data_IF_393665336384
#
_entry.id   IF_393665336384
#
_cell.length_a   1.000
_cell.length_b   1.000
_cell.length_c   1.000
_cell.angle_alpha   90.00
_cell.angle_beta   90.00
_cell.angle_gamma   90.00
#
_symmetry.space_group_name_H-M   'P 1'
#
loop_
_entity.id
_entity.type
_entity.pdbx_description
1 polymer ?
#
# COMPACT_ATOMS: atom_id res chain seq x y z
N UNK A 1 53.35 -46.76 6.04
CA UNK A 1 53.21 -45.52 6.00
C UNK A 1 52.81 -44.84 7.00
N UNK A 2 53.32 -44.59 7.54
CA UNK A 2 53.35 -43.70 8.80
C UNK A 2 52.84 -42.13 9.28
N UNK A 3 51.67 -42.32 10.31
CA UNK A 3 51.31 -41.84 11.47
C UNK A 3 51.63 -40.12 11.51
N UNK A 4 51.22 -39.94 12.27
CA UNK A 4 51.07 -38.44 12.97
C UNK A 4 50.24 -37.30 12.45
N UNK A 5 49.29 -36.49 13.36
CA UNK A 5 49.06 -35.23 13.15
C UNK A 5 49.91 -34.84 13.99
N UNK A 6 50.43 -33.14 14.52
CA UNK A 6 49.39 -32.12 14.73
C UNK A 6 49.43 -30.61 14.80
N UNK A 7 48.82 -29.97 15.19
CA UNK A 7 49.11 -28.61 15.60
C UNK A 7 48.94 -27.40 14.70
N UNK A 8 48.66 -26.64 15.34
CA UNK A 8 48.19 -24.90 15.07
C UNK A 8 49.66 -24.05 14.48
N UNK A 9 50.00 -23.11 14.20
CA UNK A 9 50.98 -21.91 14.06
C UNK A 9 49.89 -20.99 13.57
N UNK A 10 49.46 -19.98 14.52
CA UNK A 10 49.26 -18.70 14.18
C UNK A 10 50.77 -18.00 13.73
N UNK A 11 50.69 -17.09 12.98
CA UNK A 11 52.13 -16.11 12.48
C UNK A 11 51.12 -14.89 12.49
N UNK A 12 51.12 -14.13 14.10
CA UNK A 12 51.16 -12.66 13.65
C UNK A 12 52.74 -12.26 13.09
N UNK A 13 52.36 -11.84 12.25
CA UNK A 13 53.73 -10.87 12.21
C UNK A 13 53.19 -9.14 12.44
N UNK A 14 53.98 -8.59 13.73
CA UNK A 14 54.08 -7.69 14.04
C UNK A 14 54.32 -6.54 13.18
N UNK A 15 53.26 -5.19 13.27
CA UNK A 15 53.70 -3.94 13.02
C UNK A 15 54.58 -3.20 12.22
N UNK A 16 54.72 -2.66 10.93
CA UNK A 16 55.69 -1.32 10.85
C UNK A 16 54.57 -0.59 10.32
N UNK A 17 54.36 1.01 11.34
CA UNK A 17 54.22 2.24 10.68
C UNK A 17 54.43 2.37 9.00
N UNK A 18 53.32 2.88 8.25
CA UNK A 18 53.29 4.13 7.48
C UNK A 18 52.24 4.78 7.44
N UNK A 19 51.91 6.13 7.84
CA UNK A 19 50.91 7.08 6.94
C UNK A 19 50.03 6.62 6.08
N UNK A 20 48.99 7.00 6.43
CA UNK A 20 47.89 8.31 5.51
C UNK A 20 46.81 8.95 6.11
N UNK A 21 46.94 10.18 6.58
CA UNK A 21 45.62 10.70 6.64
C UNK A 21 44.93 10.85 5.50
N UNK A 22 44.09 10.12 5.57
CA UNK A 22 42.58 10.48 4.52
C UNK A 22 41.76 10.42 5.71
N UNK A 23 41.39 11.55 6.86
CA UNK A 23 40.01 11.61 7.24
C UNK A 23 38.92 11.25 6.55
N UNK A 24 38.88 10.05 5.62
CA UNK A 24 37.51 10.25 4.91
C UNK A 24 36.22 9.73 6.05
N UNK A 25 35.61 10.77 6.28
CA UNK A 25 34.21 10.85 6.90
C UNK A 25 33.84 9.44 6.46
N UNK A 26 33.82 8.65 8.02
CA UNK A 26 33.35 7.13 7.59
C UNK A 26 31.67 7.50 8.03
N UNK A 27 31.22 7.67 6.49
CA UNK A 27 29.47 7.60 6.03
C UNK A 27 30.04 5.83 6.24
N UNK A 28 29.67 5.52 7.08
CA UNK A 28 29.58 3.81 7.10
C UNK A 28 28.75 4.07 5.68
N UNK A 29 29.25 2.99 4.94
CA UNK A 29 28.33 2.60 3.75
C UNK A 29 27.53 1.12 4.11
N UNK A 30 26.09 1.99 5.37
CA UNK A 30 25.35 0.88 5.25
C UNK A 30 25.07 0.15 3.44
N UNK A 31 24.72 -1.39 3.42
CA UNK A 31 24.63 -2.03 2.65
C UNK A 31 23.89 -1.85 1.68
N UNK A 32 23.94 -1.46 0.46
CA UNK A 32 22.97 -1.02 -0.61
C UNK A 32 22.14 -2.46 -0.55
N UNK A 33 20.94 -2.19 0.27
CA UNK A 33 20.28 -3.32 0.21
C UNK A 33 19.51 -3.41 -1.76
N UNK A 34 19.85 -4.45 -2.05
CA UNK A 34 19.27 -4.78 -3.28
C UNK A 34 17.36 -5.10 -3.23
N UNK A 35 17.34 -4.80 -4.46
CA UNK A 35 15.71 -5.12 -4.24
C UNK A 35 15.38 -6.49 -3.54
N UNK A 36 16.14 -7.76 -4.05
CA UNK A 36 16.43 -8.89 -3.20
C UNK A 36 16.13 -9.13 -1.83
N UNK A 37 16.68 -7.92 -1.31
CA UNK A 37 17.27 -8.04 0.25
C UNK A 37 15.65 -7.98 0.93
N UNK A 38 14.68 -7.86 0.56
CA UNK A 38 13.11 -7.49 1.01
C UNK A 38 12.37 -8.50 0.70
N UNK A 39 11.57 -9.72 1.88
CA UNK A 39 10.24 -9.99 1.12
C UNK A 39 9.46 -8.55 1.68
N UNK A 40 8.62 -9.28 -0.11
CA UNK A 40 7.41 -7.93 -0.36
C UNK A 40 6.36 -8.84 0.40
N UNK A 41 5.22 -8.68 1.01
CA UNK A 41 3.81 -9.18 0.98
C UNK A 41 3.34 -8.54 0.18
N UNK A 42 3.05 -9.34 -1.21
CA UNK A 42 2.47 -8.94 -1.93
C UNK A 42 0.78 -9.22 -1.86
N UNK A 43 -0.26 -7.72 -1.90
CA UNK A 43 -1.38 -7.89 -1.55
C UNK A 43 -2.37 -8.76 -2.79
N UNK A 44 -2.13 -10.20 -2.77
CA UNK A 44 -2.90 -10.87 -3.77
C UNK A 44 -4.12 -9.81 -4.38
N UNK A 45 -4.87 -9.56 -5.30
CA UNK A 45 -5.88 -8.99 -5.99
C UNK A 45 -7.18 -10.35 -5.63
N UNK A 46 -8.26 -10.01 -4.51
CA UNK A 46 -9.57 -10.30 -4.75
C UNK A 46 -10.01 -9.95 -6.02
N UNK A 47 -9.68 -10.17 -7.20
CA UNK A 47 -10.50 -9.82 -8.19
C UNK A 47 -11.68 -10.61 -8.19
N UNK A 48 -13.00 -10.01 -7.31
CA UNK A 48 -14.05 -10.84 -7.52
C UNK A 48 -14.97 -9.44 -7.05
N UNK A 49 -14.92 -8.46 -7.97
CA UNK A 49 -16.05 -7.21 -7.73
C UNK A 49 -17.20 -7.27 -8.39
N UNK A 50 -17.75 -8.61 -7.44
CA UNK A 50 -19.37 -8.82 -7.46
C UNK A 50 -19.76 -8.34 -6.69
N UNK A 51 -19.64 -6.63 -5.90
CA UNK A 51 -20.14 -5.89 -4.95
C UNK A 51 -21.88 -6.03 -5.25
N UNK A 52 -22.34 -6.40 -5.95
CA UNK A 52 -23.85 -6.54 -6.39
C UNK A 52 -24.76 -7.92 -5.45
N UNK A 53 -25.20 -7.35 -5.00
CA UNK A 53 -25.81 -8.38 -3.99
C UNK A 53 -26.72 -9.26 -4.88
N UNK A 54 -27.20 -9.99 -5.27
CA UNK A 54 -27.58 -10.76 -6.19
C UNK A 54 -29.09 -10.39 -6.31
N UNK A 55 -29.67 -9.61 -5.56
CA UNK A 55 -31.18 -8.85 -5.37
C UNK A 55 -31.14 -7.78 -6.03
N UNK A 56 -29.98 -7.28 -6.85
CA UNK A 56 -30.15 -6.02 -7.57
C UNK A 56 -30.41 -6.14 -9.17
N UNK A 57 -31.15 -6.10 -9.10
CA UNK A 57 -32.59 -5.67 -10.79
C UNK A 57 -32.19 -4.11 -10.99
N UNK A 58 -30.89 -3.63 -11.98
CA UNK A 58 -31.07 -2.55 -12.71
C UNK A 58 -31.78 -2.62 -13.98
N UNK A 59 -32.30 -1.38 -14.24
CA UNK A 59 -33.11 -1.28 -15.69
C UNK A 59 -33.16 0.07 -15.71
N UNK A 60 -32.29 1.13 -15.15
CA UNK A 60 -31.69 2.50 -15.56
C UNK A 60 -30.80 2.72 -15.06
N UNK A 61 -29.64 4.01 -15.48
CA UNK A 61 -28.72 3.99 -14.87
C UNK A 61 -28.94 4.70 -13.84
N UNK A 62 -29.98 5.38 -13.28
CA UNK A 62 -30.63 5.89 -11.66
C UNK A 62 -30.80 4.68 -10.93
N UNK A 63 -31.18 3.53 -11.34
CA UNK A 63 -31.18 2.60 -10.42
C UNK A 63 -29.75 1.56 -9.95
N UNK A 64 -29.19 1.56 -11.57
CA UNK A 64 -28.01 0.98 -11.15
C UNK A 64 -26.84 1.78 -9.94
N UNK A 65 -27.02 3.26 -10.08
CA UNK A 65 -26.25 4.10 -9.43
C UNK A 65 -26.32 3.80 -7.86
N UNK A 66 -27.92 3.63 -7.50
CA UNK A 66 -28.17 3.10 -6.24
C UNK A 66 -27.96 1.57 -5.84
N UNK A 67 -27.97 0.71 -6.52
CA UNK A 67 -27.82 -0.29 -6.23
C UNK A 67 -26.17 -0.48 -5.80
N UNK A 68 -25.37 0.58 -6.46
CA UNK A 68 -23.88 -0.18 -6.22
C UNK A 68 -23.60 0.93 -5.34
N UNK A 69 -24.22 2.05 -4.82
CA UNK A 69 -23.64 2.83 -3.40
C UNK A 69 -24.11 1.58 -2.34
N UNK A 70 -25.46 1.14 -2.43
CA UNK A 70 -26.19 0.28 -1.15
C UNK A 70 -25.02 -0.98 -0.95
N UNK A 71 -24.73 -1.48 -1.85
CA UNK A 71 -23.50 -2.53 -2.15
C UNK A 71 -22.46 -2.03 -1.67
N UNK A 72 -22.05 -1.32 -2.40
CA UNK A 72 -20.75 -0.55 -1.68
C UNK A 72 -20.40 -0.42 0.02
N UNK A 73 -22.03 0.47 0.51
CA UNK A 73 -21.97 0.49 1.86
C UNK A 73 -22.24 -1.12 2.57
N UNK A 74 -22.76 -2.18 2.13
CA UNK A 74 -22.69 -3.32 2.87
C UNK A 74 -21.53 -4.04 2.65
N UNK A 75 -20.98 -3.66 1.63
CA UNK A 75 -19.99 -4.60 1.40
C UNK A 75 -18.83 -3.90 2.85
N UNK A 76 -18.11 -2.72 2.56
CA UNK A 76 -17.03 -2.16 3.02
C UNK A 76 -17.54 -1.87 4.24
N UNK A 77 -18.79 -1.93 5.00
CA UNK A 77 -19.00 -1.81 6.40
C UNK A 77 -18.88 -3.16 6.85
N UNK A 78 -18.89 -4.27 6.17
CA UNK A 78 -18.84 -5.25 6.60
C UNK A 78 -17.34 -5.85 6.34
N UNK A 79 -16.58 -5.67 5.95
CA UNK A 79 -15.26 -5.65 5.89
C UNK A 79 -14.54 -4.87 6.58
N UNK A 80 -14.70 -3.66 7.30
CA UNK A 80 -14.68 -2.78 8.60
C UNK A 80 -14.69 -3.56 9.46
N UNK A 81 -16.18 -4.68 9.66
CA UNK A 81 -16.23 -5.04 11.36
C UNK A 81 -15.41 -6.41 10.84
N UNK A 82 -15.35 -7.02 10.09
CA UNK A 82 -14.23 -7.63 9.95
C UNK A 82 -13.14 -8.05 9.82
N UNK A 83 -12.04 -6.78 10.07
CA UNK A 83 -11.10 -6.27 10.43
C UNK A 83 -11.37 -5.55 11.78
N UNK A 84 -12.45 -6.06 12.47
CA UNK A 84 -12.20 -4.71 13.77
C UNK A 84 -12.03 -3.22 13.54
N UNK A 85 -12.54 -2.41 12.68
CA UNK A 85 -12.22 -1.46 12.48
C UNK A 85 -14.34 -0.09 12.60
N UNK A 86 -14.32 -0.84 12.99
CA UNK A 86 -15.79 -0.63 12.80
C UNK A 86 -16.23 0.72 13.20
N UNK A 87 -15.34 1.59 14.54
CA UNK A 87 -15.63 2.33 15.13
C UNK A 87 -15.24 3.30 14.49
N UNK A 88 -14.00 3.30 13.70
CA UNK A 88 -13.17 3.86 13.07
C UNK A 88 -13.35 4.20 11.10
N UNK A 89 -13.90 3.21 10.98
CA UNK A 89 -13.97 3.42 9.30
C UNK A 89 -15.29 2.78 9.44
N UNK A 90 -15.89 4.34 8.41
CA UNK A 90 -17.40 3.30 8.27
C UNK A 90 -18.13 4.14 6.75
N UNK A 91 -18.88 3.54 6.41
CA UNK A 91 -19.19 3.97 4.51
C UNK A 91 -21.16 4.00 5.29
N UNK A 92 -21.14 5.30 5.05
CA UNK A 92 -22.49 5.77 4.71
C UNK A 92 -22.97 6.32 3.42
N UNK A 93 -23.90 5.49 2.49
CA UNK A 93 -24.08 5.97 1.04
C UNK A 93 -22.86 6.06 0.64
N UNK A 94 -22.48 7.05 0.26
CA UNK A 94 -21.54 7.42 -1.29
C UNK A 94 -19.98 7.83 -0.41
N UNK A 95 -20.31 7.85 0.63
CA UNK A 95 -19.03 8.25 0.83
C UNK A 95 -18.30 7.40 2.44
N UNK A 96 -16.84 7.03 2.33
CA UNK A 96 -16.28 6.65 3.35
C UNK A 96 -15.69 7.62 4.01
N UNK A 97 -16.04 7.59 5.96
CA UNK A 97 -15.38 8.04 6.44
C UNK A 97 -14.17 7.47 7.20
N UNK A 98 -13.22 7.81 7.95
CA UNK A 98 -11.83 7.06 8.63
C UNK A 98 -11.40 7.83 9.85
N UNK A 99 -11.77 7.46 10.76
CA UNK A 99 -11.60 8.58 12.31
C UNK A 99 -10.18 7.93 12.46
N UNK A 100 -9.41 9.29 12.62
CA UNK A 100 -7.92 8.91 13.32
C UNK A 100 -8.10 9.60 14.02
N UNK A 101 -6.79 9.07 15.37
CA UNK A 101 -6.39 9.48 16.91
C UNK A 101 -6.03 11.02 16.39
N UNK A 102 -5.01 11.05 15.76
CA UNK A 102 -4.41 12.68 15.66
C UNK A 102 -5.00 13.68 14.96
N UNK A 103 -6.70 13.61 14.58
CA UNK A 103 -7.21 14.42 13.89
C UNK A 103 -8.73 14.44 14.46
N UNK A 104 -9.15 15.98 14.68
CA UNK A 104 -10.79 16.04 14.97
C UNK A 104 -11.50 16.13 14.09
N UNK A 105 -11.29 15.98 12.84
CA UNK A 105 -12.67 15.42 11.56
C UNK A 105 -11.54 14.17 10.74
N UNK A 106 -12.85 13.41 10.55
CA UNK A 106 -12.59 12.16 9.74
C UNK A 106 -11.88 12.05 8.25
N UNK A 107 -10.70 11.73 7.88
CA UNK A 107 -10.59 11.54 6.24
C UNK A 107 -11.88 10.95 5.65
N UNK A 108 -12.46 11.88 5.06
CA UNK A 108 -14.05 11.64 3.29
C UNK A 108 -13.07 11.21 2.38
N UNK A 109 -13.75 9.98 2.01
CA UNK A 109 -13.67 9.74 0.53
C UNK A 109 -14.80 9.73 -0.20
N UNK A 110 -15.69 10.36 -0.75
CA UNK A 110 -16.35 10.81 -1.49
C UNK A 110 -16.80 10.16 -2.74
N UNK A 111 -17.64 9.85 -3.17
CA UNK A 111 -17.80 9.32 -4.29
C UNK A 111 -18.04 10.05 -5.36
N UNK A 112 -18.04 10.10 -6.51
CA UNK A 112 -18.11 10.30 -7.88
C UNK A 112 -19.40 9.92 -8.84
N UNK A 113 -20.25 9.29 -8.16
CA UNK A 113 -21.31 8.80 -9.10
C UNK A 113 -21.97 10.00 -9.85
N UNK A 114 -22.14 10.73 -9.87
CA UNK A 114 -22.86 12.32 -10.46
C UNK A 114 -22.16 13.20 -10.63
N UNK A 115 -21.27 13.08 -11.74
CA UNK A 115 -20.98 14.37 -12.34
C UNK A 115 -21.66 15.25 -12.68
N UNK A 116 -22.04 16.54 -13.16
CA UNK A 116 -23.01 17.12 -13.88
C UNK A 116 -22.75 17.29 -15.29
N UNK A 117 -21.78 16.52 -15.48
CA UNK A 117 -21.82 15.65 -17.60
C UNK A 117 -22.34 14.42 -17.73
N UNK A 118 -22.60 13.17 -16.60
CA UNK A 118 -23.07 12.30 -16.31
C UNK A 118 -21.89 11.57 -16.75
N UNK A 119 -20.60 11.76 -16.96
CA UNK A 119 -19.45 10.72 -17.38
C UNK A 119 -18.61 10.42 -16.33
N UNK A 120 -18.60 10.93 -14.96
CA UNK A 120 -18.04 10.44 -13.99
C UNK A 120 -18.76 9.59 -13.46
N UNK A 121 -18.10 8.15 -13.12
CA UNK A 121 -17.94 7.25 -12.05
C UNK A 121 -17.65 6.46 -11.12
N UNK A 122 -16.16 7.75 -10.98
CA UNK A 122 -15.57 7.33 -10.15
C UNK A 122 -16.35 6.93 -8.27
N UNK A 123 -15.50 5.48 -7.62
CA UNK A 123 -16.53 5.31 -6.25
C UNK A 123 -15.00 4.68 -5.76
N UNK A 124 -15.06 5.45 -4.63
CA UNK A 124 -14.20 4.40 -3.53
C UNK A 124 -14.34 2.78 -3.23
N UNK A 125 -13.51 1.67 -2.47
CA UNK A 125 -14.30 1.17 -1.70
C UNK A 125 -12.88 0.40 -0.31
N UNK A 126 -13.36 -0.19 0.27
CA UNK A 126 -12.37 -1.06 0.90
C UNK A 126 -11.79 -1.89 0.52
N UNK A 127 -10.36 -2.22 -0.10
CA UNK A 127 -9.97 -2.75 -0.60
C UNK A 127 -8.74 -4.24 0.41
N UNK A 128 -7.96 -3.42 1.02
CA UNK A 128 -7.26 -4.47 2.17
C UNK A 128 -6.85 -3.89 3.80
N UNK A 129 -6.76 -4.71 4.34
CA UNK A 129 -6.17 -3.91 5.43
C UNK A 129 -4.61 -4.84 6.78
N UNK A 130 -3.64 -4.54 6.18
CA UNK A 130 -2.69 -4.90 7.16
C UNK A 130 -2.86 -4.55 8.49
N UNK A 131 -3.10 -5.06 9.26
CA UNK A 131 -3.59 -5.53 10.86
C UNK A 131 -2.08 -4.67 11.47
N UNK A 132 -1.11 -5.39 11.34
CA UNK A 132 0.45 -4.89 11.94
C UNK A 132 0.64 -4.14 11.96
N UNK A 133 0.83 -3.35 10.62
CA UNK A 133 1.44 -1.89 10.61
C UNK A 133 -0.02 -1.11 10.36
N UNK A 134 -1.06 -1.29 10.66
CA UNK A 134 -2.27 -0.46 10.59
C UNK A 134 -2.16 0.43 9.20
N UNK A 135 -1.93 -0.24 8.05
CA UNK A 135 -1.94 0.28 6.91
C UNK A 135 -3.55 0.04 6.08
N UNK A 136 -4.59 0.55 5.94
CA UNK A 136 -5.54 1.03 4.80
C UNK A 136 -5.54 1.12 3.65
N UNK A 137 -6.03 0.24 2.94
CA UNK A 137 -6.15 0.43 1.41
C UNK A 137 -7.26 0.83 0.64
N UNK A 138 -7.78 1.45 0.14
CA UNK A 138 -8.69 1.96 -0.42
C UNK A 138 -8.49 1.85 -2.41
N UNK A 139 -9.41 1.01 -3.02
CA UNK A 139 -9.73 1.17 -4.26
C UNK A 139 -10.68 2.21 -4.81
N UNK A 140 -9.55 3.09 -5.75
CA UNK A 140 -10.74 4.06 -6.21
C UNK A 140 -10.75 3.23 -7.97
N UNK A 141 -11.82 3.31 -8.19
CA UNK A 141 -12.09 2.70 -9.58
C UNK A 141 -12.51 4.09 -10.64
N UNK A 142 -12.31 3.73 -11.43
CA UNK A 142 -12.78 4.13 -12.70
C UNK A 142 -13.36 3.82 -13.63
N UNK A 143 -14.01 3.83 -14.89
CA UNK A 143 -14.09 3.23 -15.95
C UNK A 143 -13.01 2.76 -16.90
N UNK A 144 -11.58 3.52 -17.08
CA UNK A 144 -10.59 3.30 -17.49
C UNK A 144 -9.15 2.91 -16.96
N UNK A 145 -9.59 3.51 -15.54
CA UNK A 145 -8.11 3.55 -14.74
C UNK A 145 -8.90 3.08 -13.07
N UNK A 146 -7.50 2.38 -12.72
CA UNK A 146 -8.12 2.36 -11.06
C UNK A 146 -6.53 2.52 -10.49
N UNK A 147 -6.90 3.22 -9.21
CA UNK A 147 -5.73 3.86 -8.35
C UNK A 147 -5.92 3.02 -7.11
N UNK A 148 -4.75 2.97 -6.08
CA UNK A 148 -4.92 2.80 -4.75
C UNK A 148 -4.47 3.78 -3.70
N UNK A 149 -5.37 3.90 -2.56
CA UNK A 149 -5.38 5.33 -1.65
C UNK A 149 -4.39 3.69 -0.34
N UNK A 150 -3.44 4.49 -0.04
CA UNK A 150 -2.53 4.25 1.16
C UNK A 150 -3.08 5.06 2.27
N UNK A 151 -3.39 4.38 3.38
CA UNK A 151 -3.65 5.23 4.86
C UNK A 151 -3.11 4.69 5.66
N UNK A 152 -2.18 5.43 6.36
CA UNK A 152 -1.88 5.05 7.90
C UNK A 152 -2.42 5.28 9.01
N UNK A 153 -3.26 3.70 9.32
CA UNK A 153 -4.01 4.56 10.67
C UNK A 153 -3.95 5.16 12.46
N UNK A 154 -2.22 4.98 12.22
CA UNK A 154 -1.39 5.48 13.28
C UNK A 154 -1.23 6.47 13.34
N UNK A 155 -0.76 7.09 11.94
CA UNK A 155 -0.04 9.00 11.75
C UNK A 155 -1.09 9.53 11.19
N UNK A 156 -2.19 9.14 10.36
CA UNK A 156 -2.89 9.71 9.30
C UNK A 156 -2.39 10.56 7.87
N UNK A 157 -0.89 9.46 7.88
CA UNK A 157 -0.28 10.02 6.60
C UNK A 157 -1.74 9.05 5.47
N UNK A 158 -1.70 9.89 4.38
CA UNK A 158 -2.68 9.21 3.10
C UNK A 158 -2.14 9.27 1.71
N UNK A 159 -1.69 8.84 0.57
CA UNK A 159 -1.01 9.37 -0.04
C UNK A 159 -2.03 8.09 -1.72
N UNK A 160 -2.72 9.15 -2.59
CA UNK A 160 -2.31 8.12 -4.08
C UNK A 160 -1.54 7.80 -4.53
N UNK A 161 -1.70 6.27 -5.36
CA UNK A 161 -0.96 5.97 -5.99
C UNK A 161 -1.39 5.36 -7.67
N UNK A 162 -0.80 5.40 -8.44
CA UNK A 162 -1.42 4.76 -9.90
C UNK A 162 -0.88 3.31 -9.48
N UNK A 163 -1.91 2.47 -9.62
CA UNK A 163 -2.10 1.41 -9.95
C UNK A 163 -2.93 0.60 -8.69
N UNK A 164 -3.31 -0.85 -8.61
CA UNK A 164 -3.97 -1.79 -7.88
C UNK A 164 -3.15 -2.31 -6.90
N UNK A 165 -2.40 -3.05 -7.39
CA UNK A 165 -1.63 -4.22 -6.57
C UNK A 165 -0.31 -3.17 -5.89
N UNK A 166 -1.19 -2.52 -4.43
CA UNK A 166 0.60 -1.88 -3.69
C UNK A 166 1.19 -3.13 -2.87
N UNK A 167 2.56 -2.80 -2.74
CA UNK A 167 3.42 -3.87 -2.08
C UNK A 167 4.27 -2.55 -1.32
N UNK A 168 3.95 -2.61 -0.16
CA UNK A 168 4.95 -1.80 0.93
C UNK A 168 6.40 -2.48 1.48
N UNK A 169 7.66 -1.96 1.15
CA UNK A 169 8.63 -2.35 1.95
C UNK A 169 8.69 -2.72 3.27
N UNK A 170 9.26 -3.50 3.73
CA UNK A 170 9.30 -3.72 5.52
C UNK A 170 9.66 -2.78 6.36
N UNK A 171 10.67 -1.63 5.67
CA UNK A 171 11.21 -0.33 6.31
C UNK A 171 10.00 0.97 6.20
N UNK A 172 9.06 0.32 5.05
CA UNK A 172 8.15 1.53 4.44
C UNK A 172 8.95 2.90 3.56
N UNK A 173 10.37 2.62 3.26
CA UNK A 173 10.67 3.78 2.70
C UNK A 173 10.74 3.21 1.10
N UNK A 174 9.97 2.27 0.39
CA UNK A 174 9.53 2.11 -0.69
C UNK A 174 8.11 1.35 -0.56
N UNK A 175 7.31 1.86 -1.93
CA UNK A 175 5.99 1.45 -2.39
C UNK A 175 6.29 0.61 -3.89
N UNK A 176 5.87 -0.21 -4.34
CA UNK A 176 5.40 -0.83 -5.60
C UNK A 176 3.81 -0.71 -6.01
N UNK A 177 3.85 0.01 -7.01
CA UNK A 177 2.60 -0.83 -7.50
C UNK A 177 2.31 -1.25 -8.78
N UNK A 178 1.26 -1.94 -9.30
CA UNK A 178 1.46 -2.22 -10.32
C UNK A 178 -0.05 -2.06 -11.14
N UNK A 179 0.10 -1.47 -11.88
CA UNK A 179 -1.01 -0.47 -13.28
C UNK A 179 -0.64 -2.34 -14.38
N UNK A 180 -2.23 -2.50 -14.77
CA UNK A 180 -2.62 -3.06 -15.57
C UNK A 180 -3.56 -2.80 -16.67
N UNK A 181 -3.01 -3.03 -18.10
CA UNK A 181 -3.72 -2.31 -19.44
C UNK A 181 -4.05 -4.18 -20.07
N UNK A 182 -5.12 -3.87 -20.90
CA UNK A 182 -5.03 -5.01 -22.11
C UNK A 182 -3.88 -5.46 -22.53
N UNK A 183 -2.80 -7.02 -21.92
CA UNK A 183 -1.80 -7.33 -22.82
C UNK A 183 -0.43 -6.28 -22.57
N UNK A 184 -0.41 -5.32 -20.86
CA UNK A 184 0.54 -5.09 -20.72
C UNK A 184 0.29 -4.77 -19.07
N UNK A 185 1.99 -4.29 -18.53
CA UNK A 185 1.75 -4.42 -17.00
C UNK A 185 2.66 -3.53 -16.97
N UNK A 186 2.41 -2.31 -15.98
CA UNK A 186 3.44 -1.30 -15.72
C UNK A 186 3.97 -1.29 -14.38
N UNK A 187 5.07 -1.69 -13.90
CA UNK A 187 5.43 -1.44 -12.14
C UNK A 187 5.92 0.24 -12.35
N UNK A 188 5.58 0.50 -11.04
CA UNK A 188 6.12 2.00 -10.50
C UNK A 188 6.95 1.08 -9.31
N UNK A 189 7.62 2.01 -9.06
CA UNK A 189 8.61 2.22 -7.62
C UNK A 189 8.66 3.56 -7.29
N UNK A 190 7.88 3.38 -6.10
CA UNK A 190 7.87 4.99 -5.22
C UNK A 190 8.52 5.05 -4.23
N UNK A 191 10.01 5.90 -3.98
CA UNK A 191 10.70 6.18 -2.63
C UNK A 191 10.28 7.25 -2.08
N UNK A 192 10.72 7.01 -0.81
CA UNK A 192 9.75 7.93 0.47
C UNK A 192 10.89 9.10 0.50
N UNK A 193 10.46 10.40 0.26
CA UNK A 193 11.17 11.44 0.57
C UNK A 193 10.91 11.89 1.66
N UNK A 194 11.79 12.74 1.91
CA UNK A 194 12.14 13.41 3.23
C UNK A 194 11.32 13.91 4.03
N UNK A 195 10.07 14.56 3.26
CA UNK A 195 9.41 15.04 3.76
C UNK A 195 7.79 14.27 4.08
N UNK A 196 8.60 13.22 3.85
CA UNK A 196 7.15 12.07 4.34
C UNK A 196 6.46 11.62 3.26
N UNK A 197 6.10 12.45 2.01
CA UNK A 197 5.28 11.72 1.00
C UNK A 197 6.38 10.43 0.40
N UNK A 198 5.66 9.62 -0.82
CA UNK A 198 6.69 8.95 -1.47
C UNK A 198 6.81 9.30 -3.31
N UNK A 199 7.69 9.70 -3.99
CA UNK A 199 7.75 10.42 -5.24
C UNK A 199 8.36 9.23 -6.11
N UNK A 200 8.35 9.00 -7.05
CA UNK A 200 9.23 8.35 -8.43
C UNK A 200 9.84 8.78 -8.82
#
# INVERSE_FOLDING_TARGET
MQITLPVTTSIRICMTTILLMFSISAQAELPKATMDDYVWEVLDPVRNSNYFDNQCEYNSLVSYRKCLGRSLEKHDNKLSEKWGLSERVSREKDTIYIDLPNRSLPLVFRDELYAPNGQSHSYFSLYDYDEKRQLLYLLRSFPEIENTILINLKTGFNQQFDGIDISVSPNEERITTVERYIGEENITIWQKHREGGYQI
#
